data_IF_753092938413
#
_entry.id   IF_753092938413
#
_cell.length_a   1.000
_cell.length_b   1.000
_cell.length_c   1.000
_cell.angle_alpha   90.00
_cell.angle_beta   90.00
_cell.angle_gamma   90.00
#
_symmetry.space_group_name_H-M   'P 1'
#
loop_
_entity.id
_entity.type
_entity.pdbx_description
1 polymer ?
#
# COMPACT_ATOMS: atom_id res chain seq x y z
N UNK A 1 -1.42 19.92 14.79
CA UNK A 1 -3.17 19.84 15.08
C UNK A 1 -3.06 18.93 15.92
N UNK A 2 -3.12 18.66 17.30
CA UNK A 2 -4.27 17.26 17.84
C UNK A 2 -5.48 17.12 17.62
N UNK A 3 -6.13 16.26 16.64
CA UNK A 3 -7.39 15.68 16.58
C UNK A 3 -7.20 14.71 16.98
N UNK A 4 -7.92 14.54 17.41
CA UNK A 4 -8.57 13.00 18.44
C UNK A 4 -9.97 12.36 17.22
N UNK A 5 -9.75 11.20 17.09
CA UNK A 5 -10.92 10.50 16.20
C UNK A 5 -11.38 9.79 17.00
N UNK A 6 -12.79 9.65 17.03
CA UNK A 6 -13.84 8.44 17.39
C UNK A 6 -13.07 6.65 16.80
N UNK A 7 -13.74 6.37 17.54
CA UNK A 7 -13.12 4.09 17.25
C UNK A 7 -13.85 3.72 16.21
N UNK A 8 -14.85 4.46 15.39
CA UNK A 8 -15.95 4.54 14.20
C UNK A 8 -14.58 5.05 12.70
N UNK A 9 -14.11 6.36 12.99
CA UNK A 9 -13.19 6.48 12.39
C UNK A 9 -12.06 6.28 12.12
N UNK A 10 -11.51 5.69 13.34
CA UNK A 10 -10.14 5.06 12.79
C UNK A 10 -10.53 3.61 12.87
N UNK A 11 -11.56 3.03 12.90
CA UNK A 11 -11.38 1.50 12.51
C UNK A 11 -12.11 1.56 10.84
N UNK A 12 -12.44 3.01 9.80
CA UNK A 12 -13.04 2.84 8.79
C UNK A 12 -11.84 3.66 8.31
N UNK A 13 -10.87 3.90 8.78
CA UNK A 13 -9.50 4.38 8.22
C UNK A 13 -8.45 2.96 8.06
N UNK A 14 -9.00 2.27 9.03
CA UNK A 14 -7.99 1.05 9.00
C UNK A 14 -8.03 0.15 8.35
N UNK A 15 -9.65 -0.13 7.89
CA UNK A 15 -10.76 -1.19 6.98
C UNK A 15 -9.60 -0.41 5.21
N UNK A 16 -10.12 1.03 4.71
CA UNK A 16 -9.74 1.47 3.78
C UNK A 16 -7.69 1.04 3.63
N UNK A 17 -7.33 1.59 5.02
CA UNK A 17 -5.95 1.03 4.63
C UNK A 17 -5.33 -0.15 4.24
N UNK A 18 -6.30 -1.35 4.87
CA UNK A 18 -5.95 -2.73 4.33
C UNK A 18 -6.55 -3.21 3.21
N UNK A 19 -7.92 -2.59 2.99
CA UNK A 19 -7.63 -2.75 1.36
C UNK A 19 -7.14 -2.24 0.08
N UNK A 20 -6.73 -0.98 1.14
CA UNK A 20 -5.46 -0.02 -0.86
C UNK A 20 -4.42 -0.97 -0.34
N UNK A 21 -3.61 -1.75 0.69
CA UNK A 21 -2.41 -3.11 1.01
C UNK A 21 -2.71 -3.75 0.07
N UNK A 22 -3.99 -4.64 0.16
CA UNK A 22 -4.69 -6.19 -0.50
C UNK A 22 -4.71 -5.74 -2.25
N UNK A 23 -4.99 -4.47 -2.48
CA UNK A 23 -5.43 -4.38 -3.92
C UNK A 23 -3.55 -4.02 -4.49
N UNK A 24 -2.87 -3.30 -3.81
CA UNK A 24 -1.25 -3.39 -4.43
C UNK A 24 -0.76 -4.79 -4.56
N UNK A 25 -1.33 -5.79 -3.53
CA UNK A 25 -0.36 -7.14 -3.33
C UNK A 25 -1.09 -7.81 -4.24
N UNK A 26 -2.26 -7.60 -4.38
CA UNK A 26 -2.89 -8.13 -5.82
C UNK A 26 -2.40 -7.57 -7.21
N UNK A 27 -2.21 -6.64 -7.25
CA UNK A 27 -1.38 -5.75 -8.60
C UNK A 27 -0.18 -6.15 -9.26
N UNK A 28 0.71 -6.25 -7.68
CA UNK A 28 1.65 -6.64 -8.08
C UNK A 28 2.41 -8.14 -7.96
N UNK A 29 1.47 -8.97 -6.95
CA UNK A 29 1.99 -10.39 -6.71
C UNK A 29 1.28 -11.27 -7.26
N UNK A 30 -0.15 -11.21 -8.69
CA UNK A 30 -0.74 -11.68 -9.56
C UNK A 30 0.75 -12.56 -10.29
N UNK A 31 0.19 -13.81 -10.21
CA UNK A 31 0.86 -15.11 -11.13
C UNK A 31 -0.05 -15.43 -12.11
N UNK A 32 0.64 -15.69 -13.28
CA UNK A 32 -0.21 -15.89 -14.26
C UNK A 32 -1.19 -17.26 -14.28
N UNK A 33 -0.76 -18.46 -13.17
CA UNK A 33 -2.18 -19.58 -12.32
C UNK A 33 -3.23 -18.63 -11.76
N UNK A 34 -3.37 -17.34 -11.62
CA UNK A 34 -4.30 -16.58 -10.93
C UNK A 34 -4.14 -16.18 -9.49
N UNK A 35 -2.75 -17.28 -8.87
CA UNK A 35 -2.51 -17.04 -7.81
C UNK A 35 -1.99 -15.78 -6.99
N UNK A 36 -2.16 -15.38 -5.41
CA UNK A 36 -1.37 -14.35 -5.22
C UNK A 36 -0.46 -14.29 -4.07
N UNK A 37 0.48 -13.88 -4.81
CA UNK A 37 1.86 -13.82 -3.89
C UNK A 37 1.95 -12.57 -3.20
N UNK A 38 1.56 -12.50 -1.99
CA UNK A 38 1.64 -11.17 -1.13
C UNK A 38 2.87 -10.93 -0.39
N UNK A 39 4.01 -11.54 -0.56
CA UNK A 39 4.93 -11.17 0.13
C UNK A 39 5.65 -10.17 -1.13
N UNK A 40 5.81 -10.94 -2.64
CA UNK A 40 6.07 -10.46 -3.35
C UNK A 40 5.71 -9.15 -4.23
N UNK A 41 4.20 -8.64 -3.71
CA UNK A 41 3.11 -8.09 -3.93
C UNK A 41 3.63 -7.22 -3.17
N UNK A 42 3.99 -6.94 -1.88
CA UNK A 42 4.01 -5.92 -0.70
C UNK A 42 5.21 -4.93 -1.11
N UNK A 43 6.45 -6.01 -0.78
CA UNK A 43 7.52 -5.74 -2.02
C UNK A 43 7.87 -4.41 -2.72
N UNK A 44 7.08 -5.14 -3.70
CA UNK A 44 7.17 -4.35 -5.13
C UNK A 44 6.35 -3.35 -4.99
N UNK A 45 5.36 -3.18 -4.34
CA UNK A 45 4.16 -1.83 -4.08
C UNK A 45 5.42 -0.74 -2.94
N UNK A 46 5.91 -1.31 -1.83
CA UNK A 46 6.77 -0.57 -1.12
C UNK A 46 7.60 0.23 -1.82
N UNK A 47 8.59 -0.69 -3.01
CA UNK A 47 9.87 0.15 -3.50
C UNK A 47 9.25 0.92 -4.55
N UNK A 48 8.04 0.56 -5.12
CA UNK A 48 7.49 1.45 -5.87
C UNK A 48 7.31 2.57 -5.70
N UNK A 49 6.56 2.96 -4.71
CA UNK A 49 6.22 4.31 -3.79
C UNK A 49 7.34 4.93 -3.68
N UNK A 50 8.30 4.67 -2.84
CA UNK A 50 10.06 5.13 -2.66
C UNK A 50 10.41 5.64 -3.84
N UNK A 51 10.28 4.78 -4.71
CA UNK A 51 11.58 4.79 -5.93
C UNK A 51 10.69 5.97 -6.72
N UNK A 52 9.44 5.83 -6.89
CA UNK A 52 8.61 7.35 -7.59
C UNK A 52 9.27 8.68 -6.77
N UNK A 53 8.67 8.58 -5.39
CA UNK A 53 9.11 9.81 -4.41
C UNK A 53 10.67 10.05 -4.73
N UNK A 54 11.57 9.15 -4.57
CA UNK A 54 12.89 9.75 -5.17
C UNK A 54 13.04 10.04 -6.22
N UNK A 55 12.39 9.40 -7.54
CA UNK A 55 12.61 10.08 -8.93
C UNK A 55 11.92 11.85 -8.83
N UNK A 56 10.90 12.04 -7.94
CA UNK A 56 10.11 13.16 -8.39
C UNK A 56 10.83 14.30 -7.50
N UNK A 57 11.39 13.77 -6.70
CA UNK A 57 12.48 14.79 -5.29
C UNK A 57 13.83 15.37 -6.11
N UNK A 58 13.99 14.13 -7.33
CA UNK A 58 15.64 14.19 -8.18
C UNK A 58 16.38 14.61 -7.39
N UNK A 59 17.95 14.39 -8.00
CA UNK A 59 19.51 14.20 -7.23
C UNK A 59 19.29 15.24 -5.82
N UNK A 60 19.01 14.97 -4.42
CA UNK A 60 19.54 15.44 -3.69
C UNK A 60 20.96 15.87 -3.23
#
# INVERSE_FOLDING_TARGET
>A
SHISWTAEEVDAKLHHIMSSIHEQCVKYGRRPDGTIDYVKGANIAGFMKVATAMLEQGTI
#
